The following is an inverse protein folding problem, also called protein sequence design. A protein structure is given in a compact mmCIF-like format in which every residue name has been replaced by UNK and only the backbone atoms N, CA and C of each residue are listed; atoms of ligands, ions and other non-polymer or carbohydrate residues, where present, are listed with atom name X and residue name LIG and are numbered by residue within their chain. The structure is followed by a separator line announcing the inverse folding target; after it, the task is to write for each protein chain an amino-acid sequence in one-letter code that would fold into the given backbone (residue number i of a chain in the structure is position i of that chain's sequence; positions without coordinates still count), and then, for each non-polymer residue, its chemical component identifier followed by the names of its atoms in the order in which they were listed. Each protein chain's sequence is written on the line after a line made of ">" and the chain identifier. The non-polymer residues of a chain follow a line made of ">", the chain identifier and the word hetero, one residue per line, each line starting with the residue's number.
data_IF_273933157516
#
_entry.id   IF_273933157516
#
_cell.length_a   1.000
_cell.length_b   1.000
_cell.length_c   1.000
_cell.angle_alpha   90.00
_cell.angle_beta   90.00
_cell.angle_gamma   90.00
#
_symmetry.space_group_name_H-M   'P 1'
#
loop_
_entity.id
_entity.type
_entity.pdbx_description
1 polymer ?
#
# COMPACT_ATOMS: atom_id res chain seq x y z
N UNK A 1 8.31 22.33 25.89
CA UNK A 1 7.80 23.41 25.26
C UNK A 1 7.50 23.44 23.86
N UNK A 2 7.09 23.21 23.19
CA UNK A 2 7.60 23.39 21.69
C UNK A 2 7.42 24.56 21.27
N UNK A 3 8.61 25.21 20.57
CA UNK A 3 7.91 26.45 20.20
C UNK A 3 7.11 27.50 19.21
N UNK A 4 6.24 28.02 19.23
CA UNK A 4 5.00 28.66 18.41
C UNK A 4 5.65 28.29 17.15
N UNK A 5 6.63 28.91 16.20
CA UNK A 5 7.08 28.93 15.59
C UNK A 5 7.53 27.47 14.66
N UNK A 6 7.97 26.45 15.45
CA UNK A 6 7.80 25.03 14.99
C UNK A 6 7.01 24.56 14.81
N UNK A 7 5.51 24.66 15.46
CA UNK A 7 3.73 24.62 15.67
C UNK A 7 3.70 24.93 14.25
N UNK A 8 4.22 25.62 14.13
CA UNK A 8 3.55 26.83 12.79
C UNK A 8 4.00 25.68 11.22
N UNK A 9 5.58 26.07 11.37
CA UNK A 9 6.15 25.13 10.38
C UNK A 9 5.69 23.34 10.07
N UNK A 10 5.36 22.96 11.31
CA UNK A 10 4.65 21.62 11.14
C UNK A 10 3.53 21.17 10.81
N UNK A 11 2.55 22.42 10.91
CA UNK A 11 1.24 22.61 10.24
C UNK A 11 1.24 23.17 8.70
N UNK A 12 2.43 23.88 7.69
CA UNK A 12 2.44 24.41 6.86
C UNK A 12 3.15 23.03 5.94
N UNK A 13 4.22 22.26 6.57
CA UNK A 13 4.44 20.84 6.08
C UNK A 13 3.48 20.16 6.03
N UNK A 14 2.87 19.68 6.91
CA UNK A 14 1.79 18.88 7.15
C UNK A 14 0.83 18.97 5.72
N UNK A 15 -0.13 20.20 6.00
CA UNK A 15 -0.73 20.46 4.63
C UNK A 15 -0.43 20.54 3.61
N UNK A 16 0.96 20.86 2.93
CA UNK A 16 1.27 20.81 2.12
C UNK A 16 1.83 19.77 1.72
N UNK A 17 2.19 18.59 1.55
CA UNK A 17 1.92 17.19 1.70
C UNK A 17 0.69 16.64 1.36
N UNK A 18 -0.38 17.10 2.65
CA UNK A 18 -2.10 16.68 2.02
C UNK A 18 -2.59 17.22 0.79
N UNK A 19 -1.84 18.36 0.44
CA UNK A 19 -2.43 18.78 -0.61
C UNK A 19 -1.81 18.39 -1.89
N UNK A 20 -0.13 18.12 -1.72
CA UNK A 20 0.33 17.06 -3.00
C UNK A 20 -0.05 16.22 -3.37
N UNK A 21 -0.17 15.20 -2.24
CA UNK A 21 -0.55 13.98 -2.10
C UNK A 21 -2.24 13.89 -2.89
N UNK A 22 -3.15 14.63 -2.59
CA UNK A 22 -4.42 14.69 -3.22
C UNK A 22 -4.52 15.27 -4.36
N UNK A 23 -3.46 16.41 -4.75
CA UNK A 23 -3.83 16.82 -5.94
C UNK A 23 -3.34 15.80 -7.04
N UNK A 24 -2.59 15.01 -6.85
CA UNK A 24 -1.97 13.73 -7.34
C UNK A 24 -2.87 13.08 -8.03
N UNK A 25 -3.54 12.35 -6.82
CA UNK A 25 -5.21 11.72 -6.78
C UNK A 25 -5.92 12.05 -7.66
N UNK A 26 -6.23 13.36 -7.38
CA UNK A 26 -6.92 14.55 -8.77
C UNK A 26 -6.61 14.08 -9.92
N UNK A 27 -5.64 14.21 -10.11
CA UNK A 27 -4.89 14.22 -11.30
C UNK A 27 -5.23 12.93 -12.43
N UNK A 28 -5.26 12.14 -11.01
CA UNK A 28 -5.88 10.34 -12.24
C UNK A 28 -6.89 10.46 -13.23
N UNK A 29 -8.77 11.34 -12.42
CA UNK A 29 -9.28 11.90 -12.99
C UNK A 29 -9.23 12.07 -15.02
N UNK A 30 -8.15 13.10 -15.40
CA UNK A 30 -7.50 13.46 -16.08
C UNK A 30 -7.09 12.02 -17.04
N UNK A 31 -6.62 10.78 -16.58
CA UNK A 31 -6.00 9.69 -17.17
C UNK A 31 -7.10 8.84 -17.04
N UNK A 32 -8.43 9.05 -16.79
CA UNK A 32 -9.26 7.78 -16.73
C UNK A 32 -9.77 7.55 -17.83
N UNK A 33 -9.80 6.00 -18.54
CA UNK A 33 -10.68 5.56 -19.45
C UNK A 33 -12.31 5.35 -19.14
N UNK A 34 -12.94 5.82 -17.63
CA UNK A 34 -14.49 5.43 -17.63
C UNK A 34 -14.60 3.87 -17.58
N UNK A 35 -13.78 3.01 -17.51
CA UNK A 35 -14.22 1.31 -17.47
C UNK A 35 -13.85 0.96 -15.90
N UNK A 36 -14.73 -0.47 -15.26
CA UNK A 36 -13.97 -0.76 -14.60
C UNK A 36 -12.75 -1.27 -14.20
N UNK A 37 -12.49 -1.41 -15.06
CA UNK A 37 -11.25 -2.68 -15.45
C UNK A 37 -9.76 -1.34 -15.54
N UNK A 38 -10.15 -0.27 -16.09
CA UNK A 38 -9.35 0.79 -15.73
C UNK A 38 -8.99 1.56 -14.42
N UNK A 39 -10.54 1.74 -14.18
CA UNK A 39 -10.70 1.82 -12.39
C UNK A 39 -9.84 1.00 -11.25
N UNK A 40 -9.73 -0.23 -11.64
CA UNK A 40 -9.21 -1.37 -10.58
C UNK A 40 -7.87 -1.77 -10.87
N UNK A 41 -7.63 -1.57 -12.01
CA UNK A 41 -6.58 -2.53 -12.92
C UNK A 41 -5.34 -1.28 -13.41
N UNK A 42 -6.01 0.12 -13.81
CA UNK A 42 -5.13 0.87 -14.78
C UNK A 42 -5.08 0.24 -16.05
N UNK A 43 -5.87 -1.05 -16.39
CA UNK A 43 -5.52 -1.40 -18.38
C UNK A 43 -4.34 -2.18 -17.91
N UNK A 44 -4.04 -3.07 -16.66
CA UNK A 44 -2.71 -3.42 -16.74
C UNK A 44 -1.55 -2.97 -17.39
N UNK A 45 -1.63 -1.11 -17.23
CA UNK A 45 -0.72 -0.88 -18.23
C UNK A 45 0.35 -0.27 -17.14
N UNK A 46 0.53 -0.36 -15.55
CA UNK A 46 1.32 -0.27 -14.99
C UNK A 46 2.07 -0.98 -14.69
N UNK A 47 4.18 -0.93 -14.98
CA UNK A 47 5.09 -1.69 -14.94
C UNK A 47 4.72 -2.63 -13.82
N UNK A 48 5.45 -3.84 -13.67
CA UNK A 48 5.29 -4.98 -12.33
C UNK A 48 5.94 -4.14 -11.72
N UNK A 49 7.03 -3.77 -11.93
CA UNK A 49 8.19 -3.42 -10.63
C UNK A 49 7.51 -1.94 -9.53
N UNK A 50 6.32 -1.20 -10.28
CA UNK A 50 5.92 -0.15 -9.72
C UNK A 50 4.71 -0.46 -8.67
N UNK A 51 4.04 -1.34 -9.80
CA UNK A 51 2.89 -2.30 -8.64
C UNK A 51 3.39 -3.04 -7.06
N UNK A 52 5.07 -3.49 -7.65
CA UNK A 52 4.69 -4.13 -6.38
C UNK A 52 5.63 -3.24 -5.53
N UNK A 53 6.11 -1.78 -6.12
CA UNK A 53 6.71 -0.91 -4.95
C UNK A 53 5.13 -0.26 -4.10
N UNK A 54 4.13 -0.32 -4.98
CA UNK A 54 2.62 0.43 -4.41
C UNK A 54 2.04 -0.31 -3.56
N UNK A 55 2.45 -1.73 -3.63
CA UNK A 55 2.18 -3.12 -2.58
C UNK A 55 2.79 -2.38 -1.37
N UNK A 56 4.33 -2.73 -1.75
CA UNK A 56 4.80 -2.95 -0.41
C UNK A 56 4.63 -0.91 0.07
N UNK A 57 4.52 -0.32 -0.55
CA UNK A 57 3.88 1.19 0.00
C UNK A 57 2.44 1.04 1.14
N UNK A 58 1.21 0.40 0.32
CA UNK A 58 0.21 -0.12 0.85
C UNK A 58 0.07 -0.73 2.15
N UNK A 59 1.77 -1.26 2.11
CA UNK A 59 1.61 -2.34 3.20
C UNK A 59 1.65 -1.69 4.54
N UNK A 60 2.97 -0.49 3.88
CA UNK A 60 3.17 0.18 5.23
C UNK A 60 2.48 1.53 5.81
N UNK A 61 1.77 1.20 7.32
CA UNK A 61 1.28 2.10 7.77
C UNK A 61 1.43 2.66 8.91
N UNK A 62 0.46 3.57 9.78
CA UNK A 62 0.81 4.00 10.97
C UNK A 62 0.87 2.86 12.23
N UNK A 63 1.18 1.46 12.07
CA UNK A 63 0.48 0.74 12.43
C UNK A 63 1.73 -0.14 12.32
N UNK A 64 3.13 0.13 11.29
CA UNK A 64 4.04 -0.11 10.88
C UNK A 64 4.91 0.99 12.26
N UNK A 65 4.71 2.07 11.90
CA UNK A 65 5.36 3.38 12.84
C UNK A 65 4.88 3.37 14.19
N UNK A 66 4.01 2.73 14.81
CA UNK A 66 3.63 3.50 15.86
C UNK A 66 3.93 1.86 16.94
N UNK A 67 2.90 1.19 16.32
CA UNK A 67 2.17 -0.40 16.51
C UNK A 67 3.91 -1.24 16.95
N UNK A 68 4.86 -1.54 15.42
CA UNK A 68 5.79 -2.51 15.58
C UNK A 68 6.73 -1.80 16.67
N UNK A 69 6.83 -0.16 16.21
CA UNK A 69 8.16 0.08 17.43
C UNK A 69 7.90 -0.10 19.05
N UNK A 70 6.29 0.36 19.14
CA UNK A 70 5.91 -0.15 20.30
C UNK A 70 5.69 -1.56 20.92
N UNK A 71 5.61 -2.29 19.91
CA UNK A 71 5.61 -3.91 20.51
C UNK A 71 7.11 -4.18 20.61
N UNK A 72 8.09 -3.50 19.64
CA UNK A 72 9.47 -4.04 19.77
C UNK A 72 9.65 -3.51 21.01
N UNK A 73 9.20 -2.16 21.14
CA UNK A 73 9.80 -1.60 22.71
C UNK A 73 9.47 -2.62 23.87
N UNK A 74 8.31 -2.89 23.47
CA UNK A 74 7.57 -3.31 24.84
C UNK A 74 8.45 -5.53 24.84
N UNK A 75 8.81 -5.82 24.06
CA UNK A 75 8.94 -7.33 23.81
C UNK A 75 10.71 -7.60 23.44
N UNK A 76 11.25 -6.61 23.19
CA UNK A 76 12.77 -6.96 22.78
C UNK A 76 12.90 -7.10 21.42
N UNK A 77 13.95 -8.01 20.99
CA UNK A 77 14.24 -8.36 19.71
C UNK A 77 13.03 -9.79 19.07
N UNK A 78 12.36 -10.18 20.28
CA UNK A 78 11.37 -11.53 19.74
C UNK A 78 10.50 -10.42 18.57
N UNK A 79 10.34 -9.30 18.76
CA UNK A 79 9.58 -9.01 17.88
C UNK A 79 9.77 -9.41 16.51
N UNK A 80 11.18 -9.46 15.78
CA UNK A 80 12.08 -10.09 14.96
C UNK A 80 10.85 -11.11 14.51
N UNK A 81 9.95 -12.26 14.80
CA UNK A 81 9.59 -13.49 14.46
C UNK A 81 8.23 -12.88 13.78
N UNK A 82 7.90 -11.52 14.16
CA UNK A 82 6.49 -11.08 13.44
C UNK A 82 6.89 -10.86 11.81
N UNK A 83 8.49 -10.38 11.68
CA UNK A 83 8.59 -9.73 10.21
C UNK A 83 9.01 -11.04 9.88
N UNK A 84 9.19 -12.16 10.13
CA UNK A 84 9.86 -13.34 9.27
C UNK A 84 8.49 -13.82 9.41
N UNK A 85 7.73 -14.43 10.04
CA UNK A 85 6.84 -14.98 9.83
C UNK A 85 5.30 -14.17 9.15
N UNK A 86 5.52 -12.53 8.65
CA UNK A 86 4.62 -12.72 7.82
C UNK A 86 5.17 -12.20 6.51
N UNK A 87 7.15 -12.05 6.25
CA UNK A 87 7.62 -12.53 4.85
C UNK A 87 7.36 -14.01 4.33
N UNK A 88 7.39 -14.87 5.16
CA UNK A 88 7.43 -15.95 4.79
C UNK A 88 5.73 -16.46 4.13
N UNK A 89 4.96 -15.46 5.42
CA UNK A 89 3.40 -15.94 4.94
C UNK A 89 3.13 -15.62 3.53
N UNK A 90 3.29 -14.08 3.12
CA UNK A 90 3.10 -14.08 1.97
C UNK A 90 3.84 -14.32 1.10
N UNK A 91 5.24 -14.82 1.12
CA UNK A 91 5.81 -16.20 0.43
C UNK A 91 4.84 -17.23 0.15
N UNK A 92 4.40 -17.94 0.88
CA UNK A 92 3.57 -19.13 0.85
C UNK A 92 2.38 -18.63 0.23
N UNK A 93 1.64 -17.68 0.57
CA UNK A 93 0.38 -17.34 0.00
C UNK A 93 0.32 -17.34 -1.57
N UNK A 94 1.89 -16.13 -2.11
CA UNK A 94 2.07 -16.30 -3.48
C UNK A 94 2.20 -17.53 -4.30
N UNK A 95 2.34 -18.21 -3.58
CA UNK A 95 3.19 -19.69 -4.42
C UNK A 95 1.53 -20.54 -4.01
N UNK A 96 0.78 -20.30 -3.61
CA UNK A 96 -0.67 -21.34 -3.77
C UNK A 96 -1.92 -20.63 -3.43
N UNK A 97 -1.94 -18.96 -3.45
CA UNK A 97 -3.45 -18.54 -3.57
C UNK A 97 -3.33 -17.86 -4.71
N UNK A 98 -2.12 -17.11 -5.83
CA UNK A 98 -2.52 -16.50 -6.46
C UNK A 98 -3.04 -17.56 -7.66
N UNK A 99 -1.92 -18.52 -8.17
CA UNK A 99 -2.78 -19.12 -9.27
C UNK A 99 -4.63 -19.37 -9.73
N UNK A 100 -4.79 -20.16 -8.03
CA UNK A 100 -6.17 -20.15 -8.39
C UNK A 100 -6.74 -19.08 -8.14
N UNK A 101 -6.70 -17.94 -7.63
CA UNK A 101 -7.44 -16.52 -7.37
C UNK A 101 -7.39 -16.35 -9.08
N UNK A 102 -6.44 -16.42 -9.77
CA UNK A 102 -6.31 -16.07 -11.26
C UNK A 102 -7.52 -16.53 -11.85
N UNK A 103 -7.60 -18.21 -11.51
CA UNK A 103 -8.21 -18.82 -12.42
C UNK A 103 -9.98 -18.62 -11.76
N UNK A 104 -9.84 -18.38 -10.35
CA UNK A 104 -11.14 -18.04 -10.01
C UNK A 104 -12.35 -16.72 -11.10
N UNK A 105 -11.19 -15.55 -10.95
CA UNK A 105 -11.63 -14.30 -11.55
C UNK A 105 -11.90 -14.67 -12.80
N UNK A 106 -11.03 -15.50 -13.59
CA UNK A 106 -11.07 -15.90 -15.46
C UNK A 106 -12.25 -16.19 -15.49
N UNK A 107 -12.79 -17.11 -15.03
CA UNK A 107 -14.33 -18.03 -14.61
C UNK A 107 -15.41 -17.49 -14.54
N UNK A 108 -15.25 -16.01 -13.36
CA UNK A 108 -16.23 -15.31 -12.67
C UNK A 108 -16.52 -13.99 -13.85
N UNK A 109 -15.40 -14.00 -14.52
CA UNK A 109 -15.56 -12.40 -15.10
C UNK A 109 -14.81 -11.32 -14.61
N UNK A 110 -14.67 -11.30 -13.19
CA UNK A 110 -13.92 -10.26 -12.05
C UNK A 110 -12.97 -10.12 -12.37
N UNK A 111 -12.79 -8.49 -12.07
CA UNK A 111 -11.62 -8.03 -12.48
C UNK A 111 -10.88 -7.54 -10.86
N UNK A 112 -9.55 -8.67 -10.87
CA UNK A 112 -8.53 -8.34 -9.73
C UNK A 112 -6.92 -8.59 -9.92
N UNK A 113 -6.34 -8.13 -9.27
CA UNK A 113 -4.91 -7.55 -9.39
C UNK A 113 -4.00 -8.97 -9.80
N UNK A 114 -4.76 -10.29 -8.55
CA UNK A 114 -4.21 -11.20 -9.00
C UNK A 114 -4.65 -12.41 -10.52
N UNK A 115 -5.24 -11.72 -10.90
CA UNK A 115 -5.90 -12.01 -11.80
C UNK A 115 -4.89 -11.46 -13.39
N UNK A 116 -4.01 -10.81 -13.28
CA UNK A 116 -3.23 -10.11 -13.94
C UNK A 116 -2.02 -10.76 -14.71
#
# INVERSE_FOLDING_TARGET
>A
MIDKSASIQIIFSFLGFMLMFTTIGLSSIFKSRGTRHDYYLADSTVQPWLVGLSAVATNNSGYMFIGVIGYTYATGLASIWLMIGWIVGDFLASLFVHSRLRQATASSGEVSYAGV
#
